data_IF_399673684231
#
_entry.id   IF_399673684231
#
_cell.length_a   1.000
_cell.length_b   1.000
_cell.length_c   1.000
_cell.angle_alpha   90.00
_cell.angle_beta   90.00
_cell.angle_gamma   90.00
#
_symmetry.space_group_name_H-M   'P 1'
#
loop_
_entity.id
_entity.type
_entity.pdbx_description
1 polymer ?
#
# COMPACT_ATOMS: atom_id res chain seq x y z
N UNK A 1 -72.26 -26.91 -13.96
CA UNK A 1 -71.61 -26.32 -14.70
C UNK A 1 -71.53 -26.20 -16.20
N UNK A 2 -72.27 -25.37 -16.71
CA UNK A 2 -73.11 -25.07 -17.88
C UNK A 2 -71.88 -25.16 -19.39
N UNK A 3 -72.04 -25.61 -20.25
CA UNK A 3 -71.27 -25.81 -21.37
C UNK A 3 -70.41 -24.38 -21.81
N UNK A 4 -71.32 -23.12 -21.60
CA UNK A 4 -70.80 -22.41 -21.82
C UNK A 4 -69.79 -21.17 -20.52
N UNK A 5 -70.17 -21.83 -19.41
CA UNK A 5 -68.91 -21.78 -17.92
C UNK A 5 -67.92 -22.24 -18.47
N UNK A 6 -67.47 -23.75 -19.15
CA UNK A 6 -66.30 -24.06 -19.46
C UNK A 6 -66.20 -23.35 -20.69
N UNK A 7 -66.52 -22.89 -21.49
CA UNK A 7 -65.97 -22.17 -22.99
C UNK A 7 -65.09 -20.88 -22.34
N UNK A 8 -65.83 -20.09 -21.33
CA UNK A 8 -65.09 -18.48 -20.71
C UNK A 8 -64.02 -19.24 -20.22
N UNK A 9 -64.15 -20.32 -19.17
CA UNK A 9 -62.99 -20.61 -18.56
C UNK A 9 -62.11 -21.05 -19.50
N UNK A 10 -61.68 -21.26 -20.33
CA UNK A 10 -60.65 -21.77 -21.16
C UNK A 10 -60.45 -20.68 -22.05
N UNK A 11 -61.33 -20.06 -22.51
CA UNK A 11 -61.04 -18.76 -23.22
C UNK A 11 -59.97 -17.70 -22.17
N UNK A 12 -60.82 -17.91 -20.86
CA UNK A 12 -59.56 -17.21 -19.86
C UNK A 12 -58.25 -17.45 -19.74
N UNK A 13 -57.89 -18.91 -19.31
CA UNK A 13 -56.81 -19.48 -19.44
C UNK A 13 -55.81 -19.04 -20.79
N UNK A 14 -56.52 -19.40 -21.98
CA UNK A 14 -55.59 -18.79 -22.99
C UNK A 14 -55.10 -17.53 -23.03
N UNK A 15 -56.04 -16.94 -22.52
CA UNK A 15 -55.61 -15.54 -22.44
C UNK A 15 -54.71 -14.93 -21.41
N UNK A 16 -55.11 -15.65 -20.15
CA UNK A 16 -53.85 -15.25 -18.85
C UNK A 16 -52.23 -16.04 -19.47
N UNK A 17 -52.80 -17.34 -20.12
CA UNK A 17 -51.29 -17.82 -20.92
C UNK A 17 -50.81 -16.84 -21.96
N UNK A 18 -51.35 -16.35 -22.94
CA UNK A 18 -50.73 -14.89 -23.73
C UNK A 18 -50.30 -14.13 -22.79
N UNK A 19 -51.01 -13.20 -22.41
CA UNK A 19 -50.52 -12.22 -21.42
C UNK A 19 -49.49 -12.42 -20.63
N UNK A 20 -49.45 -13.83 -19.91
CA UNK A 20 -47.96 -14.33 -19.33
C UNK A 20 -47.22 -13.78 -20.22
N UNK A 21 -47.30 -14.58 -21.65
CA UNK A 21 -46.39 -14.85 -22.13
C UNK A 21 -45.55 -13.59 -22.92
N UNK A 22 -46.68 -12.01 -22.68
CA UNK A 22 -45.72 -11.58 -23.24
C UNK A 22 -45.20 -9.99 -22.00
N UNK A 23 -45.96 -10.61 -20.91
CA UNK A 23 -45.66 -9.46 -19.54
C UNK A 23 -44.43 -10.07 -18.95
N UNK A 24 -44.15 -11.27 -19.25
CA UNK A 24 -43.02 -12.48 -18.79
C UNK A 24 -42.00 -11.24 -19.23
N UNK A 25 -41.32 -11.46 -20.15
CA UNK A 25 -40.49 -10.98 -21.26
C UNK A 25 -39.95 -9.09 -21.21
N UNK A 26 -41.39 -9.04 -21.18
CA UNK A 26 -41.21 -7.01 -20.82
C UNK A 26 -40.94 -6.87 -19.07
N UNK A 27 -41.63 -7.92 -18.26
CA UNK A 27 -40.61 -7.44 -16.84
C UNK A 27 -39.03 -7.83 -16.97
N UNK A 28 -39.25 -8.73 -17.14
CA UNK A 28 -37.00 -9.17 -17.81
C UNK A 28 -36.51 -8.13 -17.86
N UNK A 29 -36.97 -7.70 -19.08
CA UNK A 29 -36.47 -6.27 -19.87
C UNK A 29 -36.34 -5.05 -19.07
N UNK A 30 -37.93 -5.24 -18.41
CA UNK A 30 -37.34 -3.55 -17.19
C UNK A 30 -36.48 -4.06 -16.19
N UNK A 31 -36.49 -5.37 -15.37
CA UNK A 31 -35.40 -5.41 -14.26
C UNK A 31 -33.83 -5.50 -15.11
N UNK A 32 -34.08 -6.05 -16.36
CA UNK A 32 -32.12 -6.30 -16.57
C UNK A 32 -32.22 -4.38 -17.04
N UNK A 33 -32.99 -3.39 -17.47
CA UNK A 33 -32.93 -1.86 -17.36
C UNK A 33 -32.35 -1.39 -15.98
N UNK A 34 -33.42 -1.99 -15.16
CA UNK A 34 -33.08 -1.27 -13.88
C UNK A 34 -31.98 -1.70 -12.91
N UNK A 35 -31.64 -3.28 -13.63
CA UNK A 35 -30.00 -3.65 -12.52
C UNK A 35 -29.39 -2.68 -13.53
N UNK A 36 -28.93 -2.83 -14.80
CA UNK A 36 -28.33 -2.01 -15.82
C UNK A 36 -27.65 -0.55 -15.43
N UNK A 37 -28.90 0.35 -14.78
CA UNK A 37 -29.00 1.51 -14.40
C UNK A 37 -28.33 1.86 -12.90
N UNK A 38 -28.75 0.17 -12.34
CA UNK A 38 -28.00 0.71 -10.60
C UNK A 38 -26.58 0.33 -10.65
N UNK A 39 -25.99 -0.67 -11.73
CA UNK A 39 -24.88 -0.77 -12.23
C UNK A 39 -23.94 0.38 -12.63
N UNK A 40 -24.60 1.36 -13.71
CA UNK A 40 -23.75 2.12 -13.66
C UNK A 40 -23.95 2.96 -13.01
N UNK A 41 -24.89 3.55 -12.04
CA UNK A 41 -24.90 4.54 -10.67
C UNK A 41 -23.51 4.48 -9.71
N UNK A 42 -23.41 2.88 -9.49
CA UNK A 42 -21.95 2.43 -8.19
C UNK A 42 -20.98 2.61 -9.23
N UNK A 43 -20.84 2.53 -10.62
CA UNK A 43 -19.58 2.65 -11.53
C UNK A 43 -19.14 4.00 -11.20
N UNK A 44 -20.31 4.93 -12.07
CA UNK A 44 -19.99 6.52 -12.10
C UNK A 44 -19.98 7.14 -10.60
N UNK A 45 -20.30 6.47 -9.32
CA UNK A 45 -19.93 6.97 -7.56
C UNK A 45 -18.85 6.32 -7.85
N UNK A 46 -18.22 5.30 -8.30
CA UNK A 46 -17.01 4.35 -8.16
C UNK A 46 -16.08 5.55 -8.46
N UNK A 47 -16.42 5.48 -9.58
CA UNK A 47 -15.10 6.65 -10.47
C UNK A 47 -15.41 7.94 -10.08
N UNK A 48 -16.15 8.67 -9.58
CA UNK A 48 -16.11 9.65 -9.29
C UNK A 48 -15.20 9.73 -7.78
N UNK A 49 -15.78 8.44 -7.27
CA UNK A 49 -14.81 8.61 -5.83
C UNK A 49 -13.53 8.56 -6.08
N UNK A 50 -13.06 7.59 -6.68
CA UNK A 50 -11.66 7.12 -7.35
C UNK A 50 -10.93 8.95 -8.25
N UNK A 51 -11.66 9.22 -9.17
CA UNK A 51 -11.55 10.67 -9.34
C UNK A 51 -10.74 11.45 -8.16
N UNK A 52 -12.05 11.97 -7.40
CA UNK A 52 -11.67 12.77 -6.09
C UNK A 52 -10.73 12.71 -5.36
N UNK A 53 -10.31 11.22 -5.35
CA UNK A 53 -9.00 11.04 -4.43
C UNK A 53 -7.99 10.95 -4.98
N UNK A 54 -7.98 10.57 -6.53
CA UNK A 54 -6.78 11.25 -7.40
C UNK A 54 -6.27 12.90 -7.04
N UNK A 55 -7.65 13.53 -7.28
CA UNK A 55 -7.60 15.17 -7.43
C UNK A 55 -7.04 15.51 -6.32
N UNK A 56 -7.06 14.65 -4.79
CA UNK A 56 -7.10 14.98 -3.45
C UNK A 56 -4.82 14.92 -3.83
N UNK A 57 -4.89 14.07 -3.64
CA UNK A 57 -3.54 13.44 -3.90
C UNK A 57 -2.72 14.28 -4.71
N UNK A 58 -2.93 14.62 -6.02
CA UNK A 58 -2.23 15.79 -6.94
C UNK A 58 -1.97 17.03 -6.49
N UNK A 59 -3.18 17.36 -5.26
CA UNK A 59 -3.86 18.79 -4.78
C UNK A 59 -2.64 18.55 -3.60
N UNK A 60 -2.50 17.80 -2.71
CA UNK A 60 -1.26 16.98 -1.33
C UNK A 60 -0.41 17.29 -1.85
N UNK A 61 0.31 16.53 -2.71
CA UNK A 61 1.49 16.23 -3.21
C UNK A 61 2.09 17.40 -4.58
N UNK A 62 1.65 18.20 -4.46
CA UNK A 62 1.92 19.15 -5.52
C UNK A 62 3.36 19.69 -5.14
N UNK A 63 3.59 20.10 -4.59
CA UNK A 63 4.98 20.49 -4.04
C UNK A 63 5.89 19.63 -4.46
N UNK A 64 5.34 18.24 -4.56
CA UNK A 64 6.39 17.57 -5.37
C UNK A 64 6.94 17.47 -6.47
N UNK A 65 5.76 17.93 -6.96
CA UNK A 65 5.90 17.84 -8.86
C UNK A 65 5.46 16.64 -9.39
N UNK A 66 4.82 15.67 -8.26
CA UNK A 66 4.78 14.56 -9.28
C UNK A 66 3.24 14.40 -9.52
N UNK A 67 2.61 13.69 -10.27
CA UNK A 67 1.13 13.53 -10.63
C UNK A 67 0.83 11.98 -10.78
N UNK A 68 -0.46 11.98 -9.96
CA UNK A 68 -0.84 11.10 -9.82
C UNK A 68 -1.72 10.41 -10.49
N UNK A 69 -2.11 9.55 -11.23
CA UNK A 69 -3.46 8.62 -12.29
C UNK A 69 -4.07 7.60 -11.46
N UNK A 70 -5.76 7.46 -11.07
CA UNK A 70 -5.42 5.85 -11.06
C UNK A 70 -5.38 4.70 -11.80
N UNK A 71 -5.35 4.32 -10.77
CA UNK A 71 -4.44 3.08 -11.47
C UNK A 71 -5.67 1.70 -10.82
N UNK A 72 -6.42 1.76 -9.94
CA UNK A 72 -7.50 0.43 -9.33
C UNK A 72 -8.08 0.64 -7.73
N UNK A 73 -8.63 0.19 -7.79
CA UNK A 73 -9.53 -0.05 -6.07
C UNK A 73 -9.94 -1.01 -6.18
N UNK A 74 -9.52 -1.39 -4.95
CA UNK A 74 -9.73 -2.66 -4.05
C UNK A 74 -11.31 -2.46 -3.07
N UNK A 75 -12.15 -2.22 -3.42
CA UNK A 75 -13.46 -2.44 -2.23
C UNK A 75 -13.14 -3.65 -1.48
N UNK A 76 -13.51 -2.81 -0.01
CA UNK A 76 -13.22 -3.79 1.23
C UNK A 76 -12.58 -4.73 0.97
N UNK A 77 -11.16 -4.24 1.79
CA UNK A 77 -10.28 -5.43 2.33
C UNK A 77 -11.12 -5.84 4.19
N UNK A 78 -10.90 -7.39 4.11
CA UNK A 78 -11.16 -8.11 5.52
C UNK A 78 -11.84 -7.41 6.34
N UNK A 79 -11.07 -6.08 6.73
CA UNK A 79 -11.29 -5.10 7.67
C UNK A 79 -12.04 -4.08 7.61
N UNK A 80 -12.41 -3.80 6.32
CA UNK A 80 -13.37 -2.62 6.32
C UNK A 80 -12.41 -1.14 5.66
N UNK A 81 -11.20 -1.85 5.40
CA UNK A 81 -10.09 -0.72 4.58
C UNK A 81 -10.59 -0.84 3.32
N UNK A 82 -10.69 0.32 2.63
CA UNK A 82 -11.12 0.85 0.95
C UNK A 82 -9.75 0.86 0.84
N UNK A 83 -9.05 0.91 -0.48
CA UNK A 83 -7.55 1.13 -0.80
C UNK A 83 -7.89 1.47 -2.42
N UNK A 84 -7.38 3.02 -2.86
CA UNK A 84 -7.11 3.51 -4.17
C UNK A 84 -5.94 3.33 -4.50
N UNK A 85 -4.97 2.74 -5.80
CA UNK A 85 -4.39 2.71 -5.53
C UNK A 85 -3.89 3.61 -7.05
N UNK A 86 -2.55 4.09 -7.56
CA UNK A 86 -2.69 5.09 -8.06
C UNK A 86 -1.11 4.75 -8.84
N UNK A 87 -0.99 5.12 -10.28
CA UNK A 87 0.42 5.48 -10.84
C UNK A 87 1.00 6.66 -10.69
N UNK A 88 2.15 6.94 -10.25
CA UNK A 88 3.16 8.27 -9.93
C UNK A 88 3.93 8.13 -11.52
N UNK A 89 3.88 9.70 -11.75
CA UNK A 89 5.17 10.16 -13.21
C UNK A 89 5.93 9.59 -12.44
N UNK A 90 6.75 10.15 -11.23
CA UNK A 90 8.11 9.57 -10.66
C UNK A 90 8.16 8.47 -10.19
N UNK A 91 7.37 7.85 -10.01
CA UNK A 91 7.76 6.06 -9.70
C UNK A 91 6.72 5.49 -10.60
N UNK A 92 6.65 5.36 -11.92
CA UNK A 92 5.88 5.09 -13.08
C UNK A 92 5.85 3.25 -12.54
N UNK A 93 6.52 2.36 -12.03
CA UNK A 93 6.75 1.27 -12.20
C UNK A 93 6.07 1.00 -10.40
N UNK A 94 6.38 1.66 -10.02
CA UNK A 94 5.57 1.62 -8.19
C UNK A 94 7.25 0.61 -7.43
N UNK A 95 8.34 0.57 -8.68
CA UNK A 95 9.14 -0.83 -8.78
C UNK A 95 10.82 -0.49 -8.09
N UNK A 96 11.65 -0.11 -7.78
CA UNK A 96 12.65 -0.48 -7.43
C UNK A 96 13.10 -1.24 -6.21
N UNK A 97 12.11 -1.31 -5.47
CA UNK A 97 12.39 -2.68 -4.49
C UNK A 97 10.95 -2.35 -3.92
N UNK A 98 10.43 -3.70 -3.04
CA UNK A 98 8.93 -4.28 -3.02
C UNK A 98 7.90 -4.03 -3.45
N UNK A 99 7.95 -3.41 -4.62
CA UNK A 99 6.49 -3.52 -5.40
C UNK A 99 5.39 -3.06 -5.24
N UNK A 100 5.31 -2.33 -4.11
CA UNK A 100 4.21 -1.42 -3.67
C UNK A 100 3.69 -0.55 -4.79
N UNK A 101 2.55 -0.36 -4.98
CA UNK A 101 1.62 0.56 -6.12
C UNK A 101 1.63 1.43 -4.35
N UNK A 102 1.21 3.17 -4.92
CA UNK A 102 1.39 4.20 -4.47
C UNK A 102 -0.20 3.45 -3.74
N UNK A 103 -0.98 3.90 -3.15
CA UNK A 103 -2.20 3.48 -2.29
C UNK A 103 -2.59 4.97 -1.05
N UNK A 104 -3.46 4.66 -1.07
CA UNK A 104 -4.29 5.42 -0.11
C UNK A 104 -5.73 4.68 0.15
N UNK A 105 -5.92 4.60 1.38
CA UNK A 105 -6.13 3.85 2.93
C UNK A 105 -7.20 4.38 3.36
N UNK A 106 -8.44 4.49 3.17
CA UNK A 106 -9.81 4.60 3.94
C UNK A 106 -10.35 3.65 5.10
N UNK A 107 -10.72 4.33 6.02
CA UNK A 107 -11.35 3.21 6.74
C UNK A 107 -12.36 3.96 7.57
N UNK A 108 -13.51 3.57 8.69
CA UNK A 108 -14.11 4.62 9.31
C UNK A 108 -14.09 3.20 10.55
N UNK A 109 -13.50 4.01 11.69
CA UNK A 109 -14.13 3.47 13.22
C UNK A 109 -15.18 4.95 14.08
N UNK A 110 -14.90 4.29 15.36
CA UNK A 110 -15.69 5.28 16.37
C UNK A 110 -15.01 6.68 16.44
N UNK A 111 -14.01 7.21 15.78
CA UNK A 111 -13.34 8.39 16.17
C UNK A 111 -13.40 8.87 14.66
N UNK A 112 -14.11 8.20 13.93
CA UNK A 112 -14.83 8.61 12.39
C UNK A 112 -13.60 8.37 11.29
N UNK A 113 -13.33 9.45 10.46
CA UNK A 113 -12.83 8.81 8.86
C UNK A 113 -11.48 9.25 9.23
N UNK A 114 -10.90 8.01 8.67
CA UNK A 114 -9.29 7.99 8.68
C UNK A 114 -8.52 7.78 7.37
N UNK A 115 -7.31 8.34 6.84
CA UNK A 115 -6.99 8.12 5.68
C UNK A 115 -5.20 7.82 5.77
N UNK A 116 -5.11 6.85 5.28
CA UNK A 116 -3.29 6.80 5.05
C UNK A 116 -2.97 6.67 3.82
N UNK A 117 -1.23 6.88 3.14
CA UNK A 117 -1.11 6.88 1.95
C UNK A 117 0.17 6.88 2.11
N UNK A 118 1.02 6.21 1.35
CA UNK A 118 2.33 5.45 1.72
C UNK A 118 3.33 6.18 0.56
N UNK A 119 2.80 7.62 0.29
CA UNK A 119 3.59 8.02 -0.76
C UNK A 119 5.12 8.87 -0.14
N UNK A 120 4.78 9.27 1.32
CA UNK A 120 6.07 9.78 1.45
C UNK A 120 7.04 8.67 1.64
N UNK A 121 6.38 7.19 1.99
CA UNK A 121 7.65 6.21 2.08
C UNK A 121 8.36 5.53 1.33
N UNK A 122 7.70 5.94 0.10
CA UNK A 122 8.36 5.75 -1.61
C UNK A 122 9.69 6.68 -1.74
N UNK A 123 8.93 8.25 -1.37
CA UNK A 123 10.08 9.01 -1.59
C UNK A 123 10.97 8.83 -0.74
N UNK A 124 11.03 8.46 0.64
CA UNK A 124 12.25 8.54 1.07
C UNK A 124 13.08 7.00 1.12
N UNK A 125 12.69 6.29 1.17
CA UNK A 125 13.03 4.65 0.83
C UNK A 125 13.86 4.27 0.12
N UNK A 126 13.88 4.51 -0.78
CA UNK A 126 15.45 4.33 -1.55
C UNK A 126 16.18 5.00 -1.50
N UNK A 127 16.41 6.17 -1.11
CA UNK A 127 17.45 7.23 -0.98
C UNK A 127 17.92 6.74 0.45
N UNK A 128 17.10 6.69 1.35
CA UNK A 128 17.49 5.67 2.60
C UNK A 128 18.28 4.41 2.53
N UNK A 129 18.13 3.53 2.17
CA UNK A 129 18.72 2.55 1.69
C UNK A 129 20.03 2.81 1.41
N UNK A 130 19.92 3.58 -0.18
CA UNK A 130 21.26 3.88 -0.55
C UNK A 130 22.37 4.66 0.02
N UNK A 131 21.67 5.10 1.43
CA UNK A 131 22.57 5.54 2.20
C UNK A 131 23.10 5.12 3.27
N UNK A 132 22.39 3.68 3.82
CA UNK A 132 23.11 2.37 4.59
C UNK A 132 24.21 1.29 4.19
N UNK A 133 23.81 1.18 2.27
CA UNK A 133 24.95 0.57 1.87
C UNK A 133 26.05 0.94 2.04
N UNK A 134 26.72 1.82 2.40
CA UNK A 134 27.98 2.29 2.44
C UNK A 134 28.26 1.13 3.99
N UNK A 135 27.85 1.32 4.90
CA UNK A 135 27.77 0.37 6.09
C UNK A 135 27.59 -1.09 6.08
N UNK A 136 26.64 -1.52 5.60
CA UNK A 136 26.61 -2.71 5.20
C UNK A 136 27.79 -3.28 4.40
N UNK A 137 28.31 -2.81 3.30
CA UNK A 137 29.88 -3.14 2.73
C UNK A 137 30.54 -3.38 3.62
N UNK A 138 30.80 -2.33 4.47
CA UNK A 138 31.53 -2.59 5.39
C UNK A 138 31.70 -3.33 6.37
N UNK A 139 30.12 -3.78 6.79
CA UNK A 139 29.76 -4.71 8.07
C UNK A 139 29.93 -6.23 7.62
N UNK A 140 29.40 -6.61 6.41
CA UNK A 140 29.24 -7.65 5.66
C UNK A 140 30.33 -8.36 4.51
N UNK A 141 30.51 -6.63 3.94
CA UNK A 141 31.55 -7.40 2.59
C UNK A 141 30.59 -6.93 1.45
N UNK A 142 30.90 -5.81 0.59
CA UNK A 142 30.28 -5.81 -0.73
C UNK A 142 29.47 -7.08 -1.31
N UNK A 143 28.42 -7.26 -1.82
CA UNK A 143 27.93 -8.67 -2.45
C UNK A 143 27.79 -9.37 -2.01
N UNK A 144 28.24 -9.66 -0.58
CA UNK A 144 27.73 -10.56 0.50
C UNK A 144 26.39 -10.43 1.32
N UNK A 145 25.34 -9.34 0.88
CA UNK A 145 24.32 -9.78 1.49
C UNK A 145 23.19 -8.58 0.46
N UNK A 146 22.25 -9.11 0.69
CA UNK A 146 21.06 -8.09 -0.52
C UNK A 146 20.09 -7.89 0.93
N UNK A 147 19.13 -6.10 0.41
CA UNK A 147 18.42 -5.97 1.22
C UNK A 147 16.84 -6.61 0.94
N UNK A 148 16.27 -7.62 1.54
CA UNK A 148 15.09 -8.17 1.46
C UNK A 148 13.88 -7.07 1.75
N UNK A 149 14.33 -6.55 2.37
CA UNK A 149 12.87 -5.55 2.87
C UNK A 149 12.97 -4.59 3.68
N UNK A 150 12.22 -3.87 5.11
CA UNK A 150 11.92 -3.09 5.45
C UNK A 150 10.97 -2.21 5.93
N UNK A 151 10.87 -1.90 7.09
CA UNK A 151 9.54 -0.77 7.43
C UNK A 151 9.89 0.68 7.70
N UNK A 152 9.56 2.03 7.00
CA UNK A 152 9.80 2.97 7.68
C UNK A 152 8.61 3.14 7.98
N UNK A 153 8.63 4.42 9.57
CA UNK A 153 7.55 5.15 9.96
C UNK A 153 7.36 6.17 8.47
N UNK A 154 5.93 5.80 8.52
CA UNK A 154 5.28 7.15 7.64
C UNK A 154 5.93 8.60 7.48
N UNK A 155 6.63 9.35 7.10
CA UNK A 155 7.01 10.76 7.00
C UNK A 155 5.77 11.57 6.94
N UNK A 156 5.28 12.58 7.94
CA UNK A 156 4.49 13.79 7.26
C UNK A 156 5.00 14.40 6.19
N UNK A 157 4.14 14.07 5.40
CA UNK A 157 4.00 15.58 4.33
C UNK A 157 4.67 16.63 4.34
N UNK A 158 3.60 17.11 5.77
CA UNK A 158 3.67 18.76 5.91
C UNK A 158 4.98 18.80 6.57
N UNK A 159 5.81 18.41 7.24
CA UNK A 159 7.23 18.16 8.07
C UNK A 159 8.10 17.78 7.10
N UNK A 160 7.99 17.30 6.11
CA UNK A 160 9.18 17.03 5.07
C UNK A 160 8.50 17.25 3.83
N UNK A 161 9.71 18.34 3.16
CA UNK A 161 9.33 18.67 1.78
C UNK A 161 10.22 17.87 1.06
N UNK A 162 10.18 18.18 -0.50
CA UNK A 162 10.65 18.23 -1.53
C UNK A 162 12.38 18.75 -1.73
N UNK A 163 12.77 20.14 -0.95
CA UNK A 163 13.91 20.24 -0.11
C UNK A 163 14.29 19.38 1.14
N UNK A 164 13.45 18.89 1.55
CA UNK A 164 14.10 17.92 3.14
C UNK A 164 15.26 17.47 2.21
N UNK A 165 16.22 17.14 2.95
CA UNK A 165 17.02 16.40 3.20
C UNK A 165 17.29 15.77 3.53
N UNK A 166 17.87 14.07 3.21
CA UNK A 166 17.91 12.75 3.76
C UNK A 166 18.42 12.52 5.35
N UNK A 167 19.39 13.44 5.30
CA UNK A 167 19.91 13.49 6.76
C UNK A 167 18.72 13.75 8.18
N UNK A 168 18.05 15.47 7.40
CA UNK A 168 17.37 15.84 8.88
C UNK A 168 15.77 14.79 9.06
N UNK A 169 15.69 14.33 7.82
CA UNK A 169 14.55 12.86 8.22
C UNK A 169 15.54 11.60 8.71
N UNK A 170 16.77 11.23 8.62
CA UNK A 170 16.99 10.42 9.19
C UNK A 170 17.75 10.52 10.65
N UNK A 171 17.96 11.64 10.87
CA UNK A 171 17.86 12.43 12.50
C UNK A 171 16.88 12.33 13.61
N UNK A 172 15.29 12.55 12.81
CA UNK A 172 14.80 12.39 13.68
C UNK A 172 13.48 11.08 13.57
N UNK A 173 13.91 10.56 12.48
CA UNK A 173 13.18 9.14 12.17
C UNK A 173 13.50 7.71 13.03
N UNK A 174 11.95 7.84 13.58
CA UNK A 174 11.65 6.40 14.89
C UNK A 174 11.32 5.52 14.05
N UNK A 175 11.66 4.27 14.75
CA UNK A 175 10.95 2.91 14.93
C UNK A 175 11.13 2.68 13.03
N UNK A 176 12.19 2.39 12.17
CA UNK A 176 12.89 2.29 11.15
C UNK A 176 13.35 0.92 11.25
N UNK A 177 12.93 0.21 10.13
CA UNK A 177 14.14 -0.92 10.23
C UNK A 177 13.99 -1.77 8.60
N UNK A 178 15.36 -2.53 8.67
CA UNK A 178 15.83 -3.13 7.26
C UNK A 178 16.35 -4.11 7.46
N UNK A 179 15.84 -5.23 6.52
CA UNK A 179 15.59 -6.79 6.41
C UNK A 179 16.94 -7.29 5.39
N UNK A 180 18.22 -7.73 5.65
CA UNK A 180 18.95 -8.07 5.35
C UNK A 180 19.38 -9.91 4.92
N UNK A 181 19.42 -10.52 3.78
CA UNK A 181 19.98 -11.73 3.64
C UNK A 181 21.52 -11.53 3.46
N UNK A 182 21.91 -12.40 4.18
CA UNK A 182 23.40 -12.39 4.45
C UNK A 182 24.26 -13.63 3.97
N UNK A 183 24.69 -13.86 2.90
CA UNK A 183 25.53 -14.74 2.54
C UNK A 183 26.93 -14.78 3.49
N UNK A 184 27.39 -15.48 4.72
CA UNK A 184 28.09 -14.81 5.04
C UNK A 184 28.42 -16.20 6.97
N UNK A 185 29.58 -16.46 7.06
CA UNK A 185 29.77 -16.90 8.32
C UNK A 185 29.05 -15.96 9.33
N UNK A 186 28.19 -16.59 9.99
CA UNK A 186 27.19 -16.27 11.26
C UNK A 186 28.41 -16.00 12.59
N UNK A 187 29.60 -16.67 12.17
CA UNK A 187 30.13 -16.74 13.35
C UNK A 187 30.95 -15.22 13.82
N UNK A 188 30.60 -14.57 12.86
CA UNK A 188 31.33 -13.01 12.37
C UNK A 188 30.11 -12.25 12.82
N UNK A 189 29.11 -12.69 12.66
CA UNK A 189 28.10 -11.29 13.42
C UNK A 189 28.31 -10.66 14.19
N UNK A 190 29.02 -10.54 15.67
CA UNK A 190 29.51 -9.59 16.63
C UNK A 190 30.05 -8.11 16.05
N UNK A 191 31.18 -8.71 15.30
CA UNK A 191 32.22 -8.13 14.73
C UNK A 191 31.97 -7.09 13.43
N UNK A 192 30.64 -7.85 12.42
CA UNK A 192 29.51 -6.69 11.50
C UNK A 192 28.81 -6.43 12.54
N UNK A 193 27.60 -6.38 13.37
CA UNK A 193 27.27 -5.20 14.62
C UNK A 193 28.05 -4.47 15.42
N UNK A 194 29.26 -4.57 15.62
CA UNK A 194 29.92 -3.66 16.25
C UNK A 194 30.42 -2.71 15.07
N UNK A 195 30.56 -2.81 13.83
CA UNK A 195 30.70 -2.06 12.62
C UNK A 195 29.42 -1.56 12.77
N UNK A 196 28.48 -1.71 11.96
CA UNK A 196 27.54 -1.00 12.56
C UNK A 196 26.89 0.14 13.80
N UNK A 197 27.21 -0.62 15.22
CA UNK A 197 27.11 0.79 15.88
C UNK A 197 27.71 1.58 15.61
N UNK A 198 29.00 1.54 15.69
CA UNK A 198 30.16 2.53 15.48
C UNK A 198 29.65 3.70 14.09
N UNK A 199 29.20 3.18 13.05
CA UNK A 199 28.40 4.23 12.50
C UNK A 199 27.66 4.84 12.47
N UNK A 200 26.52 4.31 13.07
CA UNK A 200 25.17 4.79 13.62
C UNK A 200 25.06 5.55 14.69
N UNK A 201 26.26 5.42 15.43
CA UNK A 201 26.84 6.29 16.66
C UNK A 201 27.52 7.65 15.94
N UNK A 202 28.48 7.57 14.85
CA UNK A 202 28.92 8.51 14.79
C UNK A 202 28.28 9.49 13.74
N UNK A 203 27.44 8.59 13.42
CA UNK A 203 26.21 9.55 12.29
C UNK A 203 24.80 9.94 13.04
N UNK A 204 24.59 9.97 14.40
CA UNK A 204 23.34 9.94 15.26
C UNK A 204 22.29 9.07 14.50
N UNK A 205 22.59 8.34 13.78
CA UNK A 205 21.10 7.67 13.18
C UNK A 205 20.75 6.48 14.02
N UNK A 206 19.30 6.09 13.86
CA UNK A 206 18.82 4.92 14.08
C UNK A 206 19.18 3.44 13.41
N UNK A 207 18.69 2.56 14.08
CA UNK A 207 18.46 1.47 12.59
C UNK A 207 18.22 0.40 13.43
N UNK A 208 16.78 -0.35 12.99
CA UNK A 208 15.95 -1.93 13.59
C UNK A 208 17.28 -2.36 12.18
N UNK A 209 17.42 -4.05 12.79
CA UNK A 209 18.01 -4.73 11.34
C UNK A 209 17.60 -5.95 11.62
N UNK A 210 16.77 -6.79 11.04
CA UNK A 210 16.73 -7.99 11.04
C UNK A 210 17.63 -8.11 10.01
N UNK A 211 18.36 -9.74 10.16
CA UNK A 211 19.59 -9.97 9.58
C UNK A 211 19.41 -11.69 9.37
N UNK A 212 18.83 -11.77 8.61
CA UNK A 212 19.06 -13.89 7.90
C UNK A 212 20.43 -14.04 7.32
N UNK A 213 20.62 -15.21 8.17
CA UNK A 213 21.72 -15.50 7.42
C UNK A 213 21.75 -16.65 6.37
N UNK A 214 22.37 -16.75 5.22
CA UNK A 214 21.38 -17.58 4.55
C UNK A 214 23.15 -18.89 4.07
N UNK A 215 22.90 -19.68 3.37
CA UNK A 215 23.72 -20.61 3.00
C UNK A 215 23.78 -20.00 1.49
N UNK A 216 24.59 -21.08 0.62
CA UNK A 216 25.11 -20.94 -0.92
C UNK A 216 23.65 -21.33 -1.78
N UNK A 217 22.36 -22.19 -1.04
CA UNK A 217 21.75 -22.54 -1.47
C UNK A 217 20.62 -21.49 -1.37
N UNK A 218 20.53 -20.63 -0.18
CA UNK A 218 19.88 -19.82 0.10
C UNK A 218 18.62 -19.51 0.92
N UNK A 219 18.79 -21.19 1.91
CA UNK A 219 18.58 -21.26 3.07
C UNK A 219 18.86 -20.33 4.21
N UNK A 220 18.02 -19.87 5.33
CA UNK A 220 18.19 -19.38 6.21
C UNK A 220 18.77 -20.28 7.31
N UNK A 221 20.31 -20.08 7.78
CA UNK A 221 21.01 -20.85 9.01
C UNK A 221 20.74 -20.49 10.08
N UNK A 222 20.90 -19.29 10.30
CA UNK A 222 20.54 -18.25 11.26
C UNK A 222 19.99 -16.98 11.61
N UNK A 223 19.12 -16.56 12.58
CA UNK A 223 19.22 -14.62 12.36
C UNK A 223 19.34 -14.13 13.33
N UNK A 224 19.39 -12.75 13.69
CA UNK A 224 19.93 -11.66 14.13
C UNK A 224 18.24 -10.59 14.24
N UNK A 225 18.04 -9.75 15.48
CA UNK A 225 17.79 -9.03 15.22
C UNK A 225 18.28 -7.79 16.36
N UNK A 226 17.98 -6.91 15.56
CA UNK A 226 19.39 -5.87 16.44
C UNK A 226 18.90 -4.16 16.11
N UNK A 227 18.93 -3.60 17.34
CA UNK A 227 18.57 -2.12 17.56
C UNK A 227 19.23 -1.38 18.11
N UNK A 228 20.23 -0.09 16.86
CA UNK A 228 20.63 0.05 17.52
C UNK A 228 20.54 1.87 17.24
N UNK A 229 20.53 3.02 18.37
CA UNK A 229 20.56 4.20 18.60
C UNK A 229 18.91 4.11 18.11
N UNK A 230 17.90 3.50 18.24
CA UNK A 230 16.14 3.66 17.90
C UNK A 230 15.66 4.83 19.19
N UNK A 231 15.91 5.13 19.96
CA UNK A 231 15.31 5.66 21.17
C UNK A 231 16.42 6.55 21.76
N UNK A 232 17.14 7.28 20.93
CA UNK A 232 17.95 8.35 21.38
C UNK A 232 17.40 9.66 22.12
N UNK A 233 17.80 10.13 23.34
CA UNK A 233 17.55 11.52 23.71
C UNK A 233 18.19 12.81 22.96
N UNK A 234 19.44 12.50 22.19
CA UNK A 234 20.12 12.81 21.55
C UNK A 234 19.78 13.27 20.18
N UNK A 235 18.84 12.32 19.63
CA UNK A 235 17.60 12.61 18.33
C UNK A 235 17.18 13.54 18.27
N UNK A 236 16.42 13.57 19.45
CA UNK A 236 14.90 14.61 19.77
C UNK A 236 15.23 15.92 19.92
N UNK A 237 16.41 16.39 20.08
CA UNK A 237 16.99 17.72 20.17
C UNK A 237 16.60 18.48 18.83
N UNK A 238 15.29 18.88 18.49
CA UNK A 238 15.47 20.24 17.56
C UNK A 238 16.33 21.70 18.97
N UNK A 239 17.02 22.20 18.14
CA UNK A 239 17.28 23.69 18.83
C UNK A 239 16.11 24.68 18.65
#
# INVERSE_FOLDING_TARGET
MTTEERGQEEQERRQKKRIKRILLPLLALWLAVQLGKCIYREERRRLGYAHAVEQYMNRKYRKFGDRFRFYFENEERPNGVSTVKFYSEKFPDGADYCYYPIERDYWWDENGAHYLDNYMCLWYQKKMWEAYVPFFDEAFGKGQYTISGGAILMPDWQDYGPETGLEEYLNTAESFSIALDVKGDFTKSEEAIEILRKRMVERNWGLQLYISYVDQDGNEIAYDRVGINTYSIERVKLD
#
